data_IF_972140239843
#
_entry.id   IF_972140239843
#
_cell.length_a   1.000
_cell.length_b   1.000
_cell.length_c   1.000
_cell.angle_alpha   90.00
_cell.angle_beta   90.00
_cell.angle_gamma   90.00
#
_symmetry.space_group_name_H-M   'P 1'
#
loop_
_entity.id
_entity.type
_entity.pdbx_description
1 polymer ?
#
# COMPACT_ATOMS: atom_id res chain seq x y z
N UNK A 1 -17.15 1.45 -0.18
CA UNK A 1 -16.75 2.28 0.63
C UNK A 1 -15.28 1.60 0.74
N UNK A 2 -14.33 2.36 0.61
CA UNK A 2 -12.78 1.54 0.89
C UNK A 2 -12.20 1.86 2.01
N UNK A 3 -11.49 1.68 3.02
CA UNK A 3 -11.34 1.99 3.97
C UNK A 3 -9.70 1.45 4.44
N UNK A 4 -9.30 1.65 5.18
CA UNK A 4 -7.51 0.63 5.34
C UNK A 4 -8.09 0.36 6.99
N UNK A 5 -7.25 -0.84 7.09
CA UNK A 5 -7.19 -1.33 8.29
C UNK A 5 -6.12 -0.57 9.44
N UNK A 6 -7.12 -0.13 10.82
CA UNK A 6 -5.86 0.40 11.60
C UNK A 6 -5.11 1.66 11.31
N UNK A 7 -5.48 2.69 9.84
CA UNK A 7 -5.19 3.14 9.01
C UNK A 7 -5.86 4.29 8.55
N UNK A 8 -5.80 5.02 8.48
CA UNK A 8 -6.18 5.80 7.12
C UNK A 8 -6.11 5.48 5.95
N UNK A 9 -6.74 5.30 4.62
CA UNK A 9 -6.71 5.25 3.42
C UNK A 9 -5.89 6.21 3.03
N UNK A 10 -4.42 6.29 1.87
CA UNK A 10 -3.84 7.18 1.58
C UNK A 10 -4.41 8.48 0.38
N UNK A 11 -3.90 9.19 0.09
CA UNK A 11 -4.60 9.82 -1.34
C UNK A 11 -3.81 8.78 -2.33
N UNK A 12 -2.88 8.02 -2.56
CA UNK A 12 -3.02 7.65 -3.74
C UNK A 12 -3.39 6.49 -4.02
N UNK A 13 -4.34 5.47 -2.61
CA UNK A 13 -4.82 4.84 -2.41
C UNK A 13 -6.37 5.08 -3.00
N UNK A 14 -6.46 6.40 -2.71
CA UNK A 14 -7.95 6.81 -2.96
C UNK A 14 -7.63 6.88 -4.47
N UNK A 15 -7.11 7.83 -5.10
CA UNK A 15 -7.27 8.39 -6.26
C UNK A 15 -7.43 6.76 -7.08
N UNK A 16 -6.10 5.65 -6.71
CA UNK A 16 -5.80 4.78 -7.21
C UNK A 16 -6.82 3.57 -7.18
N UNK A 17 -7.97 3.89 -6.06
CA UNK A 17 -9.28 3.52 -6.03
C UNK A 17 -10.40 3.98 -7.74
N UNK A 18 -10.19 5.24 -7.34
CA UNK A 18 -10.89 5.63 -8.34
C UNK A 18 -10.68 5.36 -9.84
N UNK A 19 -9.29 5.19 -10.09
CA UNK A 19 -9.09 5.19 -11.69
C UNK A 19 -9.16 3.67 -12.14
N UNK A 20 -9.35 2.90 -10.49
CA UNK A 20 -9.36 1.57 -10.95
C UNK A 20 -11.16 1.46 -11.23
N UNK A 21 -12.04 2.39 -10.58
CA UNK A 21 -13.59 2.42 -10.79
C UNK A 21 -14.18 2.85 -12.30
N UNK A 22 -13.01 4.08 -12.93
CA UNK A 22 -13.36 4.50 -13.64
C UNK A 22 -13.15 3.98 -15.07
N UNK A 23 -11.90 3.07 -14.99
CA UNK A 23 -11.78 1.65 -16.09
C UNK A 23 -13.03 0.64 -15.57
N UNK A 24 -13.11 0.33 -14.56
CA UNK A 24 -14.02 -0.30 -14.75
C UNK A 24 -15.75 -0.22 -14.98
N UNK A 25 -16.02 0.72 -14.94
CA UNK A 25 -17.35 1.35 -15.56
C UNK A 25 -16.86 1.75 -17.24
N UNK A 26 -15.81 1.79 -17.56
CA UNK A 26 -15.96 2.19 -19.30
C UNK A 26 -15.96 0.59 -20.10
N UNK A 27 -15.10 -0.63 -18.90
CA UNK A 27 -15.25 -1.72 -19.37
C UNK A 27 -16.59 -2.12 -19.65
N UNK A 28 -17.39 -2.18 -18.33
CA UNK A 28 -18.68 -2.89 -18.42
C UNK A 28 -19.45 -1.98 -19.38
N UNK A 29 -19.43 -0.84 -19.35
CA UNK A 29 -19.85 -0.01 -20.43
C UNK A 29 -19.94 -0.01 -21.96
N UNK A 30 -18.83 -0.33 -22.72
CA UNK A 30 -18.29 -1.00 -23.84
C UNK A 30 -18.61 -2.33 -23.92
N UNK A 31 -19.01 -3.45 -22.84
CA UNK A 31 -20.07 -4.96 -22.72
C UNK A 31 -21.17 -4.60 -22.69
N UNK A 32 -21.46 -3.39 -22.89
CA UNK A 32 -22.99 -3.23 -23.42
C UNK A 32 -23.93 -2.92 -21.64
N UNK A 33 -23.11 -3.12 -20.36
CA UNK A 33 -23.99 -3.09 -19.38
C UNK A 33 -24.29 -1.61 -18.82
N UNK A 34 -25.48 -0.95 -19.35
CA UNK A 34 -25.85 0.35 -19.71
C UNK A 34 -26.29 1.05 -18.14
N UNK A 35 -26.80 0.23 -17.00
CA UNK A 35 -26.91 0.48 -16.08
C UNK A 35 -25.37 0.39 -14.69
N UNK A 36 -24.86 -0.15 -15.37
CA UNK A 36 -23.23 0.19 -14.41
C UNK A 36 -22.45 1.12 -14.82
N UNK A 37 -22.84 2.26 -14.04
CA UNK A 37 -22.40 3.53 -14.12
C UNK A 37 -21.81 4.19 -12.39
N UNK A 38 -21.29 4.56 -12.28
CA UNK A 38 -20.61 5.89 -11.45
C UNK A 38 -21.66 7.03 -11.03
N UNK A 39 -21.93 7.02 -10.07
CA UNK A 39 -22.77 8.07 -9.66
C UNK A 39 -22.03 9.64 -8.58
N UNK A 40 -21.15 9.12 -7.91
CA UNK A 40 -20.12 9.99 -7.48
C UNK A 40 -19.41 9.58 -6.37
N UNK A 41 -18.22 10.21 -6.39
CA UNK A 41 -16.53 9.76 -5.29
C UNK A 41 -17.27 10.70 -4.30
N UNK A 42 -17.25 10.27 -3.30
CA UNK A 42 -17.44 10.46 -2.04
C UNK A 42 -15.61 10.30 -1.13
N UNK A 43 -14.94 11.68 -1.15
CA UNK A 43 -13.51 11.77 -0.35
C UNK A 43 -13.69 11.86 0.94
N UNK A 44 -12.76 11.05 1.50
CA UNK A 44 -12.84 11.19 3.45
C UNK A 44 -11.80 11.19 3.98
N UNK A 45 -11.51 11.90 5.21
CA UNK A 45 -10.53 11.76 5.78
C UNK A 45 -10.01 10.08 6.33
N UNK A 46 -10.85 9.39 6.03
CA UNK A 46 -10.76 7.94 6.43
C UNK A 46 -10.55 7.03 5.60
N UNK A 47 -11.03 7.63 4.01
CA UNK A 47 -11.14 6.68 2.96
C UNK A 47 -11.88 7.17 2.03
N UNK A 48 -12.76 6.23 1.02
CA UNK A 48 -13.14 6.83 -0.13
C UNK A 48 -14.43 5.61 -0.34
N UNK A 49 -15.69 7.07 -0.31
CA UNK A 49 -16.97 6.59 -1.14
C UNK A 49 -17.73 6.22 -2.48
N UNK A 50 -17.48 5.28 -2.89
CA UNK A 50 -18.24 5.71 -4.49
C UNK A 50 -19.41 4.45 -4.26
N UNK A 51 -20.38 5.53 -4.93
CA UNK A 51 -21.86 5.72 -5.15
C UNK A 51 -21.88 5.29 -6.56
N UNK A 52 -22.52 3.74 -6.75
CA UNK A 52 -22.82 3.37 -8.43
C UNK A 52 -24.32 2.72 -8.38
N UNK A 53 -24.79 2.81 -9.86
CA UNK A 53 -25.61 2.85 -10.67
C UNK A 53 -26.31 0.95 -10.14
N UNK A 54 -25.40 0.09 -10.00
CA UNK A 54 -25.54 -1.31 -10.18
C UNK A 54 -24.93 -2.48 -9.13
N UNK A 55 -25.66 -3.03 -8.91
CA UNK A 55 -24.52 -4.48 -8.14
C UNK A 55 -23.55 -4.72 -8.91
N UNK A 56 -23.40 -4.72 -10.22
CA UNK A 56 -22.38 -5.52 -10.58
C UNK A 56 -21.98 -4.74 -10.83
N UNK A 57 -21.62 -3.32 -11.14
CA UNK A 57 -20.52 -2.45 -11.35
C UNK A 57 -19.33 -2.73 -9.30
N UNK A 58 -20.90 -2.70 -8.48
CA UNK A 58 -20.14 -2.21 -7.13
C UNK A 58 -19.51 -3.33 -7.24
N UNK A 59 -19.69 -4.76 -7.20
CA UNK A 59 -19.09 -6.45 -7.46
C UNK A 59 -17.74 -5.97 -7.79
N UNK A 60 -17.30 -5.75 -9.04
CA UNK A 60 -16.23 -5.92 -10.12
C UNK A 60 -15.63 -4.53 -9.62
N UNK A 61 -15.67 -2.96 -9.30
CA UNK A 61 -14.77 -2.51 -8.72
C UNK A 61 -14.19 -2.72 -7.36
N UNK A 62 -15.16 -3.50 -6.46
CA UNK A 62 -14.55 -3.98 -4.87
C UNK A 62 -13.55 -5.24 -5.23
N UNK A 63 -13.63 -5.86 -6.17
CA UNK A 63 -12.76 -6.91 -6.65
C UNK A 63 -11.22 -6.37 -7.27
N UNK A 64 -11.61 -5.58 -8.20
CA UNK A 64 -10.76 -5.52 -8.78
C UNK A 64 -9.58 -4.05 -7.90
N UNK A 65 -9.95 -3.62 -6.97
CA UNK A 65 -9.44 -2.70 -6.45
C UNK A 65 -8.79 -3.49 -4.95
N UNK A 66 -9.60 -4.94 -4.87
CA UNK A 66 -8.51 -5.80 -3.64
C UNK A 66 -7.59 -6.65 -4.43
N UNK A 67 -7.66 -6.60 -5.75
CA UNK A 67 -6.75 -7.31 -6.82
C UNK A 67 -5.86 -6.52 -6.73
N UNK A 68 -5.61 -5.49 -7.12
CA UNK A 68 -4.14 -4.51 -7.35
C UNK A 68 -4.17 -3.74 -5.69
N UNK A 69 -4.59 -3.52 -4.49
CA UNK A 69 -4.54 -3.25 -3.60
C UNK A 69 -4.25 -3.68 -2.52
N UNK A 70 -4.62 -4.89 -2.64
CA UNK A 70 -4.96 -6.12 -1.61
C UNK A 70 -5.78 -5.33 -0.44
N UNK A 71 -6.22 -6.74 0.72
CA UNK A 71 -6.98 -6.34 1.61
C UNK A 71 -8.10 -7.01 1.36
N UNK A 72 -9.46 -7.30 1.51
CA UNK A 72 -10.39 -7.59 1.71
C UNK A 72 -11.64 -7.06 1.63
N UNK A 73 -12.50 -7.96 1.06
CA UNK A 73 -14.13 -7.01 0.46
C UNK A 73 -15.26 -7.98 1.78
N UNK A 74 -15.85 -6.93 2.60
CA UNK A 74 -17.43 -7.85 3.02
C UNK A 74 -18.49 -7.12 2.06
N UNK A 75 -19.45 -7.94 2.05
CA UNK A 75 -20.64 -7.38 1.79
C UNK A 75 -22.08 -7.04 2.82
N UNK A 76 -22.40 -5.93 3.00
CA UNK A 76 -23.58 -5.68 3.77
C UNK A 76 -24.59 -4.99 2.94
N UNK A 77 -25.91 -6.02 3.00
CA UNK A 77 -27.65 -6.14 1.96
C UNK A 77 -27.97 -4.87 3.32
N UNK A 78 -28.79 -3.77 3.08
CA UNK A 78 -29.84 -3.25 3.69
C UNK A 78 -31.13 -3.44 3.19
N UNK A 79 -31.73 -3.79 4.14
CA UNK A 79 -33.01 -3.61 3.40
C UNK A 79 -33.85 -2.26 3.54
N UNK A 80 -34.17 -1.81 2.07
CA UNK A 80 -34.47 -0.14 2.00
C UNK A 80 -36.29 -0.03 1.73
N UNK A 81 -36.69 -1.21 1.70
CA UNK A 81 -38.17 -1.54 1.13
C UNK A 81 -38.71 -2.10 0.88
N UNK A 82 -39.91 -2.41 0.15
CA UNK A 82 -40.42 -3.74 -0.88
C UNK A 82 -41.36 -2.73 -1.68
N UNK A 83 -41.52 -3.35 -2.71
CA UNK A 83 -42.09 -3.31 -3.97
C UNK A 83 -42.67 -4.15 -4.61
N UNK A 84 -43.67 -4.46 -4.77
CA UNK A 84 -44.43 -5.74 -5.54
C UNK A 84 -44.21 -6.67 -4.91
N UNK A 85 -44.08 -6.66 -3.59
CA UNK A 85 -43.81 -8.22 -3.13
C UNK A 85 -42.78 -8.45 -2.77
N UNK A 86 -41.60 -7.89 -3.45
CA UNK A 86 -40.17 -8.24 -4.02
C UNK A 86 -39.30 -6.90 -2.77
N UNK A 87 -38.31 -7.77 -1.83
CA UNK A 87 -37.44 -6.68 -1.05
C UNK A 87 -36.64 -6.39 -1.79
N UNK A 88 -36.48 -4.85 -1.20
CA UNK A 88 -35.35 -3.96 -1.92
C UNK A 88 -34.20 -3.71 -0.99
N UNK A 89 -33.14 -4.08 -1.93
CA UNK A 89 -31.67 -3.91 -0.45
C UNK A 89 -30.70 -2.89 -1.71
N UNK A 90 -30.20 -2.18 -0.26
CA UNK A 90 -28.72 -1.52 -0.75
C UNK A 90 -27.69 -2.39 -0.58
N UNK A 91 -27.14 -2.67 -1.34
CA UNK A 91 -25.46 -3.35 -1.11
C UNK A 91 -24.38 -2.26 -0.74
N UNK A 92 -23.69 -2.71 0.40
CA UNK A 92 -22.71 -1.98 0.42
C UNK A 92 -21.07 -2.76 0.38
N UNK A 93 -20.43 -2.78 -0.77
CA UNK A 93 -19.12 -3.47 -0.42
C UNK A 93 -18.14 -2.87 0.53
N UNK A 94 -17.73 -3.47 1.17
CA UNK A 94 -17.18 -2.62 2.05
C UNK A 94 -15.22 -2.77 2.37
N UNK A 95 -14.37 -2.45 1.29
CA UNK A 95 -13.27 -2.95 1.09
C UNK A 95 -12.73 -2.17 2.47
N UNK A 96 -11.53 -3.07 2.57
CA UNK A 96 -10.55 -3.07 3.65
C UNK A 96 -9.71 -3.20 3.24
N UNK A 97 -8.42 -1.85 2.88
CA UNK A 97 -7.16 -2.23 2.58
C UNK A 97 -6.40 -2.71 3.74
N UNK A 98 -4.68 -3.13 3.03
CA UNK A 98 -4.14 -3.90 4.32
C UNK A 98 -3.48 -2.88 4.56
N UNK A 99 -3.47 -3.28 5.97
CA UNK A 99 -2.59 -2.46 7.34
C UNK A 99 -0.83 -1.91 6.84
N UNK A 100 -0.79 -3.16 6.07
CA UNK A 100 0.80 -2.60 5.79
C UNK A 100 0.63 -3.07 3.99
N UNK A 101 1.68 -2.21 3.64
CA UNK A 101 1.21 -2.27 1.69
C UNK A 101 3.13 -2.50 1.21
N UNK A 102 3.43 -2.83 0.36
CA UNK A 102 4.35 -3.13 -0.71
C UNK A 102 4.79 -1.29 -0.33
N UNK A 103 6.33 -1.52 -0.37
CA UNK A 103 7.32 -0.37 0.04
C UNK A 103 7.16 0.24 1.43
N UNK A 104 5.91 -0.33 2.41
CA UNK A 104 6.53 -0.21 4.06
C UNK A 104 7.52 -0.67 4.91
N UNK A 105 8.77 -0.21 5.39
CA UNK A 105 9.40 -0.01 5.94
C UNK A 105 9.27 -0.02 7.20
N UNK A 106 9.14 -1.76 8.02
CA UNK A 106 8.81 -2.42 9.47
C UNK A 106 10.20 -2.83 10.28
N UNK A 107 10.07 -2.51 11.92
CA UNK A 107 10.67 -3.51 12.54
C UNK A 107 10.21 -4.63 12.48
N UNK A 108 10.49 -5.97 12.61
CA UNK A 108 10.11 -7.36 12.70
C UNK A 108 11.00 -7.94 13.12
N UNK A 109 10.87 -8.37 14.50
CA UNK A 109 11.26 -8.90 15.89
C UNK A 109 12.50 -8.17 15.59
N UNK A 110 13.82 -9.05 15.34
CA UNK A 110 15.56 -8.54 15.43
C UNK A 110 15.74 -7.89 13.88
N UNK A 111 14.43 -7.61 13.25
CA UNK A 111 15.38 -6.87 11.95
C UNK A 111 14.67 -5.85 12.14
N UNK A 112 15.13 -5.35 10.88
CA UNK A 112 14.17 -4.47 9.46
C UNK A 112 13.88 -5.43 8.53
N UNK A 113 12.23 -4.91 7.89
CA UNK A 113 12.34 -5.13 6.52
C UNK A 113 11.31 -4.43 5.66
N UNK A 114 11.65 -4.22 4.30
CA UNK A 114 10.85 -3.72 3.45
C UNK A 114 9.62 -4.67 3.14
N UNK A 115 8.49 -4.41 3.20
CA UNK A 115 6.97 -4.99 2.84
C UNK A 115 7.20 -4.84 1.24
N UNK A 116 7.17 -6.49 0.68
CA UNK A 116 7.50 -6.32 -0.66
C UNK A 116 5.46 -6.53 -1.43
N UNK A 117 5.20 -7.89 -0.51
CA UNK A 117 3.84 -7.15 -0.68
C UNK A 117 2.74 -8.46 0.42
N UNK A 118 1.01 -8.36 0.62
CA UNK A 118 0.54 -8.92 1.55
C UNK A 118 -0.45 -9.71 0.25
N UNK A 119 -0.67 -11.10 1.40
CA UNK A 119 -1.50 -11.99 0.56
C UNK A 119 -2.34 -12.77 1.37
N UNK A 120 -3.50 -12.54 1.45
CA UNK A 120 -4.37 -13.36 2.30
C UNK A 120 -3.89 -13.09 3.71
N UNK A 121 -3.30 -13.87 4.68
CA UNK A 121 -3.07 -13.57 5.99
C UNK A 121 -1.47 -13.64 6.21
N UNK A 122 -0.62 -13.36 4.75
CA UNK A 122 1.14 -13.11 5.43
C UNK A 122 1.44 -12.73 4.56
N UNK A 123 2.21 -11.88 5.10
CA UNK A 123 3.46 -10.89 4.39
C UNK A 123 5.26 -10.95 4.01
N UNK A 124 5.01 -10.55 2.89
CA UNK A 124 6.34 -11.03 2.70
C UNK A 124 7.18 -9.54 2.45
N UNK A 125 8.69 -10.10 3.22
CA UNK A 125 9.31 -8.43 3.40
C UNK A 125 10.34 -8.87 2.73
N UNK A 126 11.07 -8.03 2.27
CA UNK A 126 12.74 -8.43 2.05
C UNK A 126 13.52 -7.72 3.24
N UNK A 127 14.12 -8.84 4.39
CA UNK A 127 15.26 -8.16 5.45
C UNK A 127 15.90 -7.58 4.91
N UNK A 128 15.99 -6.31 5.56
CA UNK A 128 17.58 -4.99 4.89
C UNK A 128 18.37 -5.69 5.12
N UNK A 129 18.82 -6.56 6.32
CA UNK A 129 20.24 -6.62 6.74
C UNK A 129 20.71 -7.98 5.81
N UNK A 130 19.95 -8.79 5.30
CA UNK A 130 20.49 -9.89 4.50
C UNK A 130 20.18 -9.87 2.94
N UNK A 131 19.39 -9.19 2.31
CA UNK A 131 18.68 -9.16 1.38
C UNK A 131 17.50 -10.10 1.00
N UNK A 132 17.20 -10.53 1.92
CA UNK A 132 16.43 -12.30 1.51
C UNK A 132 15.56 -12.07 1.44
N UNK A 133 14.31 -12.17 1.16
CA UNK A 133 12.81 -12.32 1.37
C UNK A 133 12.42 -13.35 1.82
N UNK A 134 11.71 -13.03 2.91
CA UNK A 134 10.88 -13.92 4.31
C UNK A 134 9.13 -13.95 4.45
N UNK A 135 8.45 -15.04 4.57
CA UNK A 135 7.41 -14.74 4.19
C UNK A 135 6.53 -14.75 6.20
N UNK A 136 6.25 -14.17 6.61
CA UNK A 136 5.71 -14.78 7.72
C UNK A 136 4.10 -14.54 8.10
N UNK A 137 3.47 -14.87 8.68
CA UNK A 137 1.90 -14.87 9.45
C UNK A 137 1.62 -13.18 9.54
N UNK A 138 0.56 -12.75 9.29
CA UNK A 138 0.38 -11.13 9.38
C UNK A 138 0.17 -11.40 10.86
N UNK A 139 -0.13 -12.22 11.99
CA UNK A 139 -0.04 -12.08 12.96
C UNK A 139 1.17 -11.90 14.14
N UNK A 140 2.18 -11.71 12.96
CA UNK A 140 3.61 -11.24 13.82
C UNK A 140 3.88 -9.85 13.53
N UNK A 141 3.97 -9.75 15.03
CA UNK A 141 4.24 -8.03 15.58
C UNK A 141 4.92 -6.99 14.46
N UNK A 142 4.61 -6.11 13.73
CA UNK A 142 5.06 -4.96 13.11
C UNK A 142 4.87 -3.75 13.20
N UNK A 143 6.22 -3.11 13.69
CA UNK A 143 6.20 -1.93 14.04
C UNK A 143 6.95 -1.46 12.79
N UNK A 144 5.47 0.05 12.34
CA UNK A 144 5.57 0.39 10.97
C UNK A 144 6.74 1.97 11.49
N UNK A 145 7.27 2.33 10.19
CA UNK A 145 8.47 3.10 10.73
C UNK A 145 8.28 3.96 9.63
N UNK A 146 8.28 4.18 7.95
CA UNK A 146 8.23 4.79 6.92
C UNK A 146 7.77 3.96 6.01
N UNK A 147 7.38 4.64 5.07
CA UNK A 147 7.30 4.33 3.65
C UNK A 147 8.61 4.36 2.77
N UNK A 148 9.35 3.89 1.28
CA UNK A 148 10.35 3.92 1.00
C UNK A 148 10.60 4.99 0.11
N UNK A 149 9.38 5.17 0.02
CA UNK A 149 9.27 6.64 -0.72
C UNK A 149 9.81 7.92 -0.45
N UNK A 150 9.19 8.23 1.05
CA UNK A 150 9.66 8.85 1.70
C UNK A 150 11.04 8.83 2.64
N UNK A 151 12.46 7.75 1.64
CA UNK A 151 13.83 7.61 2.00
C UNK A 151 14.42 9.16 1.51
N UNK A 152 15.06 9.75 2.02
CA UNK A 152 15.97 10.83 1.79
C UNK A 152 17.22 10.20 0.64
N UNK A 153 17.32 10.88 0.08
CA UNK A 153 18.82 10.63 -1.26
C UNK A 153 19.97 10.91 -0.18
N UNK A 154 21.08 9.81 -0.06
CA UNK A 154 22.11 10.21 0.24
C UNK A 154 23.31 10.09 -1.49
N UNK A 155 24.07 10.60 -1.09
CA UNK A 155 24.92 10.60 -2.20
C UNK A 155 26.00 9.45 -1.80
N UNK A 156 26.62 8.51 -2.40
CA UNK A 156 27.56 7.65 -1.57
C UNK A 156 29.63 8.08 -1.69
N UNK A 157 30.35 8.58 -1.28
CA UNK A 157 31.58 9.50 -1.52
C UNK A 157 32.52 8.63 -1.04
N UNK A 158 32.64 8.22 -0.25
CA UNK A 158 33.49 6.73 -0.35
C UNK A 158 33.36 5.55 -0.15
N UNK A 159 34.06 4.40 0.21
CA UNK A 159 33.92 2.86 0.35
C UNK A 159 35.61 2.81 1.27
N UNK A 160 35.30 1.99 2.47
CA UNK A 160 36.47 1.59 2.73
C UNK A 160 35.68 0.14 3.72
N UNK A 161 36.65 -0.77 3.04
CA UNK A 161 36.31 -2.16 3.96
C UNK A 161 35.12 -2.50 3.89
N UNK A 162 34.41 -2.47 4.88
CA UNK A 162 32.86 -2.36 5.46
C UNK A 162 31.83 -1.71 5.86
N UNK A 163 32.54 -0.59 5.62
CA UNK A 163 32.21 0.88 5.70
C UNK A 163 31.50 1.70 4.25
N UNK A 164 30.93 2.72 4.57
CA UNK A 164 30.28 3.35 3.57
C UNK A 164 30.22 4.76 4.13
N UNK A 165 30.89 5.85 3.00
CA UNK A 165 30.75 6.95 3.51
C UNK A 165 29.77 7.74 2.89
N UNK A 166 28.64 8.20 3.31
CA UNK A 166 27.27 8.52 2.53
C UNK A 166 27.23 10.56 3.02
N UNK A 167 26.70 11.29 2.52
CA UNK A 167 26.68 12.41 2.59
C UNK A 167 25.20 12.87 2.16
N UNK A 168 24.87 13.91 3.16
CA UNK A 168 23.30 14.67 2.79
C UNK A 168 23.65 15.79 1.82
N UNK A 169 22.97 15.29 0.09
CA UNK A 169 23.23 16.97 0.04
C UNK A 169 22.88 18.03 -0.04
N UNK A 170 21.33 18.34 0.73
CA UNK A 170 20.86 18.78 1.42
C UNK A 170 21.94 20.02 2.79
N UNK A 171 22.34 19.15 3.41
CA UNK A 171 23.08 19.92 5.04
C UNK A 171 24.75 19.43 4.48
N UNK A 172 24.98 19.04 3.35
CA UNK A 172 26.47 18.56 2.97
C UNK A 172 27.08 17.57 4.36
N UNK A 173 26.04 17.37 5.38
CA UNK A 173 26.24 16.53 6.46
C UNK A 173 26.68 15.16 5.89
N UNK A 174 28.26 14.32 6.55
CA UNK A 174 28.44 12.80 6.39
C UNK A 174 28.64 12.34 7.44
N UNK A 175 28.13 10.66 7.17
CA UNK A 175 28.41 9.65 8.09
C UNK A 175 28.59 8.68 7.29
N UNK A 176 29.17 7.82 8.59
CA UNK A 176 29.97 6.15 7.69
C UNK A 176 28.22 5.12 8.20
N UNK A 177 27.62 4.33 7.29
CA UNK A 177 26.83 3.54 7.55
C UNK A 177 27.79 2.08 7.04
N UNK A 178 27.22 0.96 7.70
CA UNK A 178 27.76 -0.54 7.27
C UNK A 178 27.42 -0.42 5.42
N UNK A 179 28.43 -1.12 4.99
CA UNK A 179 27.71 -1.76 3.81
C UNK A 179 26.86 -2.83 3.66
N UNK A 180 26.12 -2.50 2.94
CA UNK A 180 24.67 -3.42 2.38
C UNK A 180 25.37 -4.83 1.95
N UNK A 181 25.11 -6.00 2.39
CA UNK A 181 25.99 -7.17 1.72
C UNK A 181 24.98 -7.46 0.51
N UNK A 182 23.52 -7.23 0.30
CA UNK A 182 23.30 -7.40 -1.14
C UNK A 182 22.94 -6.42 -1.96
N UNK A 183 23.24 -5.30 -1.82
CA UNK A 183 23.67 -4.03 -2.43
C UNK A 183 24.78 -3.45 -2.65
N UNK A 184 25.47 -3.25 -3.74
CA UNK A 184 26.81 -2.84 -4.46
C UNK A 184 26.81 -1.35 -4.72
N UNK A 185 26.30 -0.36 -3.63
CA UNK A 185 26.54 0.93 -4.83
C UNK A 185 28.13 1.13 -4.43
N UNK A 186 28.80 1.96 -5.79
CA UNK A 186 29.49 2.74 -6.09
C UNK A 186 29.99 4.45 -5.64
N UNK A 187 31.07 4.29 -5.35
CA UNK A 187 31.57 6.03 -5.22
C UNK A 187 30.51 7.10 -6.12
N UNK A 188 30.10 7.97 -5.84
CA UNK A 188 29.12 8.33 -7.05
C UNK A 188 27.65 8.39 -7.09
N UNK A 189 27.62 7.16 -6.85
CA UNK A 189 25.95 6.44 -6.85
C UNK A 189 25.16 7.62 -5.63
N UNK A 190 23.83 7.21 -5.22
CA UNK A 190 23.16 7.59 -4.40
C UNK A 190 22.56 6.37 -3.50
N UNK A 191 22.29 6.29 -2.38
CA UNK A 191 21.23 5.79 -1.73
C UNK A 191 20.60 5.93 -1.09
N UNK A 192 19.11 5.64 -0.59
CA UNK A 192 17.82 5.82 0.09
C UNK A 192 18.39 5.61 1.27
N UNK A 193 17.80 6.48 2.07
CA UNK A 193 17.79 6.38 3.60
C UNK A 193 16.44 6.80 4.31
N UNK A 194 16.27 5.46 5.38
CA UNK A 194 15.10 6.19 6.19
C UNK A 194 15.78 6.05 7.44
N UNK A 195 15.50 6.59 8.92
CA UNK A 195 15.84 6.79 10.19
C UNK A 195 14.84 6.10 10.87
N UNK A 196 15.60 5.26 12.02
CA UNK A 196 14.76 4.83 13.32
C UNK A 196 15.14 5.00 14.26
N UNK A 197 14.59 6.48 15.11
CA UNK A 197 15.78 6.80 16.03
C UNK A 197 16.72 7.04 15.51
N UNK A 198 17.71 6.36 16.04
CA UNK A 198 19.65 6.68 16.18
C UNK A 198 19.86 5.64 15.02
N UNK A 199 19.15 4.54 13.79
CA UNK A 199 19.67 3.57 13.20
C UNK A 199 19.44 4.55 11.93
N UNK A 200 20.41 4.01 11.16
CA UNK A 200 20.20 4.27 9.64
C UNK A 200 20.00 2.89 8.80
N UNK A 201 18.75 3.40 8.29
CA UNK A 201 18.17 2.08 7.50
C UNK A 201 18.62 2.89 5.56
N UNK A 202 19.03 1.53 5.31
CA UNK A 202 18.87 1.37 4.05
C UNK A 202 17.88 0.87 3.01
N UNK A 203 17.14 1.51 2.44
CA UNK A 203 15.59 1.34 1.46
C UNK A 203 15.88 1.20 0.33
#
# INVERSE_FOLDING_TARGET
QIRANGRKATIEEQEESQRIAVSVETTMLNEGERLSFICRFDEGREGLDIVVGSQAIGEQISREITRRLGGRVSLHPTLIGEKNGQKLYRITYAVRLPRLRGGDVVAVRNTYGEILHTEGKTITYLDLRTGIPRTVPESVPMRYISHVREAKMYSVIYKDGSVLGIMDPETGKTEEISKISWRHPEVGDTVKILRDDERTLVV
#
